data_IF_171993942567
#
_entry.id   IF_171993942567
#
_cell.length_a   1.000
_cell.length_b   1.000
_cell.length_c   1.000
_cell.angle_alpha   90.00
_cell.angle_beta   90.00
_cell.angle_gamma   90.00
#
_symmetry.space_group_name_H-M   'P 1'
#
loop_
_entity.id
_entity.type
_entity.pdbx_description
1 polymer ?
#
# COMPACT_ATOMS: atom_id res chain seq x y z
N UNK A 1 26.64 -45.97 54.59
CA UNK A 1 26.05 -44.44 54.85
C UNK A 1 27.55 -43.62 54.56
N UNK A 2 26.77 -42.64 53.80
CA UNK A 2 25.72 -41.80 53.54
C UNK A 2 25.33 -41.91 52.22
N UNK A 3 23.98 -41.75 51.84
CA UNK A 3 22.78 -41.31 50.78
C UNK A 3 23.20 -39.69 51.30
N UNK A 4 23.18 -39.43 49.80
CA UNK A 4 22.62 -37.58 49.43
C UNK A 4 22.44 -37.42 47.99
N UNK A 5 21.08 -37.41 48.12
CA UNK A 5 19.86 -36.65 47.17
C UNK A 5 20.56 -34.99 47.15
N UNK A 6 20.58 -34.71 45.90
CA UNK A 6 19.79 -33.83 45.31
C UNK A 6 19.26 -33.85 43.80
N UNK A 7 17.74 -34.08 43.32
CA UNK A 7 16.65 -34.28 42.27
C UNK A 7 17.20 -33.75 40.98
N UNK A 8 17.13 -34.16 39.70
CA UNK A 8 17.35 -33.39 38.32
C UNK A 8 15.93 -32.59 38.61
N UNK A 9 16.65 -30.79 38.23
CA UNK A 9 16.45 -30.16 37.76
C UNK A 9 15.48 -30.19 36.16
N UNK A 10 14.38 -30.78 36.04
CA UNK A 10 13.27 -30.25 35.21
C UNK A 10 13.34 -29.19 33.75
N UNK A 11 14.02 -29.46 32.51
CA UNK A 11 13.54 -28.43 31.61
C UNK A 11 12.38 -28.04 30.74
N UNK A 12 11.96 -27.22 31.26
CA UNK A 12 10.93 -27.14 30.55
C UNK A 12 10.95 -26.27 28.73
N UNK A 13 10.23 -27.36 27.91
CA UNK A 13 10.51 -27.01 26.58
C UNK A 13 9.38 -25.87 26.72
N UNK A 14 9.55 -24.42 26.47
CA UNK A 14 9.33 -23.64 25.48
C UNK A 14 9.51 -22.93 24.66
N UNK A 15 9.73 -23.25 23.47
CA UNK A 15 9.96 -22.21 22.45
C UNK A 15 8.67 -22.13 21.04
N UNK A 16 7.85 -22.48 21.37
CA UNK A 16 6.56 -21.90 20.76
C UNK A 16 7.18 -20.31 20.29
N UNK A 17 6.65 -19.85 18.79
CA UNK A 17 6.05 -18.96 18.16
C UNK A 17 7.04 -17.61 18.36
N UNK A 18 7.46 -17.02 17.81
CA UNK A 18 7.99 -15.59 17.14
C UNK A 18 7.50 -15.84 15.97
N UNK A 19 6.45 -15.74 16.04
CA UNK A 19 5.38 -14.08 15.05
C UNK A 19 5.86 -13.77 14.70
N UNK A 20 6.93 -12.86 13.60
CA UNK A 20 7.17 -12.11 13.50
C UNK A 20 6.57 -10.79 14.18
N UNK A 21 6.97 -10.08 14.62
CA UNK A 21 5.83 -9.00 15.68
C UNK A 21 6.03 -7.92 15.06
N UNK A 22 4.77 -7.70 14.89
CA UNK A 22 4.34 -6.56 13.71
C UNK A 22 4.77 -4.60 14.42
N UNK A 23 5.65 -5.00 14.65
CA UNK A 23 6.64 -3.56 15.65
C UNK A 23 7.21 -2.66 14.86
N UNK A 24 7.05 -2.97 13.39
CA UNK A 24 7.74 -2.25 12.02
C UNK A 24 6.89 -1.04 11.74
N UNK A 25 6.12 -0.59 12.19
CA UNK A 25 5.08 1.02 11.54
C UNK A 25 5.27 1.79 12.34
N UNK A 26 5.25 1.80 13.85
CA UNK A 26 5.14 3.27 14.54
C UNK A 26 6.56 3.22 14.37
N UNK A 27 7.71 2.72 14.57
CA UNK A 27 8.99 2.70 14.64
C UNK A 27 9.65 3.52 12.79
N UNK A 28 9.48 3.08 12.54
CA UNK A 28 9.41 3.47 11.53
C UNK A 28 9.63 5.23 11.21
N UNK A 29 8.17 5.32 11.58
CA UNK A 29 7.69 6.89 11.33
C UNK A 29 8.61 7.67 12.17
N UNK A 30 8.76 7.05 13.35
CA UNK A 30 9.34 8.22 14.40
C UNK A 30 10.76 8.33 13.97
N UNK A 31 11.23 7.08 13.79
CA UNK A 31 12.71 7.51 13.18
C UNK A 31 13.27 8.36 12.37
N UNK A 32 12.31 8.46 11.12
CA UNK A 32 11.93 9.76 10.19
C UNK A 32 11.83 11.23 10.81
N UNK A 33 10.63 10.95 11.47
CA UNK A 33 10.03 12.16 11.90
C UNK A 33 11.36 12.57 13.01
N UNK A 34 12.37 12.21 14.07
CA UNK A 34 13.83 12.13 14.63
C UNK A 34 14.85 13.45 13.76
N UNK A 35 14.76 12.30 12.49
CA UNK A 35 15.86 12.78 11.58
C UNK A 35 15.32 14.09 10.82
N UNK A 36 14.25 13.96 10.56
CA UNK A 36 12.88 15.67 10.16
C UNK A 36 13.72 16.72 11.18
N UNK A 37 13.48 16.31 12.58
CA UNK A 37 13.66 17.06 13.26
C UNK A 37 15.30 17.39 14.13
N UNK A 38 15.91 16.85 13.58
CA UNK A 38 17.20 17.01 14.15
C UNK A 38 17.80 18.13 12.74
N UNK A 39 17.75 17.49 11.59
CA UNK A 39 17.80 18.72 10.13
C UNK A 39 17.25 19.65 10.28
N UNK A 40 16.11 20.09 10.96
CA UNK A 40 15.05 21.28 11.41
C UNK A 40 16.40 21.77 12.28
N UNK A 41 16.68 21.77 13.50
CA UNK A 41 17.93 22.22 14.13
C UNK A 41 19.39 22.36 14.01
N UNK A 42 19.65 21.60 12.97
CA UNK A 42 20.99 21.63 11.76
C UNK A 42 20.79 22.31 10.63
N UNK A 43 19.57 22.83 10.16
CA UNK A 43 20.10 23.35 8.73
C UNK A 43 20.56 24.67 9.17
N UNK A 44 20.77 24.92 8.10
CA UNK A 44 21.87 26.16 7.77
C UNK A 44 21.20 27.80 7.56
N UNK A 45 20.02 27.66 7.01
CA UNK A 45 18.94 28.77 7.23
C UNK A 45 17.88 28.02 7.29
N UNK A 46 16.42 28.87 7.64
CA UNK A 46 15.07 28.72 7.47
C UNK A 46 14.26 27.60 6.28
N UNK A 47 14.73 28.64 5.41
CA UNK A 47 14.51 28.24 4.10
C UNK A 47 14.88 27.15 3.02
N UNK A 48 16.08 26.43 4.05
CA UNK A 48 17.04 25.45 3.56
C UNK A 48 16.13 24.12 3.00
N UNK A 49 16.49 23.73 1.48
CA UNK A 49 15.63 22.55 1.25
C UNK A 49 15.77 20.90 1.90
N UNK A 50 14.69 20.41 2.04
CA UNK A 50 14.74 19.53 3.03
C UNK A 50 15.46 18.22 2.23
N UNK A 51 16.68 17.56 2.74
CA UNK A 51 17.29 16.86 1.96
C UNK A 51 15.99 15.72 1.63
N UNK A 52 16.55 15.05 0.18
CA UNK A 52 16.57 14.01 -0.77
C UNK A 52 16.49 13.05 0.33
N UNK A 53 16.87 12.21 0.82
CA UNK A 53 17.43 11.17 1.43
C UNK A 53 15.79 10.77 2.42
N UNK A 54 15.48 12.32 3.24
CA UNK A 54 13.95 12.38 4.51
C UNK A 54 12.89 12.28 3.67
N UNK A 55 12.84 12.76 1.84
CA UNK A 55 11.97 12.64 0.83
C UNK A 55 11.66 11.33 0.60
N UNK A 56 12.78 10.62 0.50
CA UNK A 56 12.61 9.12 -0.14
C UNK A 56 11.85 8.36 0.66
N UNK A 57 12.27 8.69 2.45
CA UNK A 57 11.82 8.08 3.44
C UNK A 57 10.22 8.59 3.62
N UNK A 58 10.09 9.69 3.30
CA UNK A 58 8.80 9.82 3.74
C UNK A 58 7.53 9.61 2.43
N UNK A 59 7.75 9.38 1.21
CA UNK A 59 7.70 8.53 0.25
C UNK A 59 7.27 7.18 -0.01
N UNK A 60 8.20 6.46 1.15
CA UNK A 60 8.30 5.10 1.16
C UNK A 60 7.04 5.12 2.30
N UNK A 61 6.67 5.98 3.48
CA UNK A 61 5.76 5.95 4.41
C UNK A 61 3.99 6.28 3.69
N UNK A 62 4.01 7.46 2.98
CA UNK A 62 2.98 7.77 2.40
C UNK A 62 2.33 6.53 0.96
N UNK A 63 3.26 5.64 0.87
CA UNK A 63 2.88 4.54 -0.04
C UNK A 63 1.99 3.82 0.91
N UNK A 64 2.66 3.58 2.06
CA UNK A 64 1.94 2.54 3.00
C UNK A 64 0.66 3.17 3.68
N UNK A 65 1.04 4.23 4.36
CA UNK A 65 0.11 5.00 5.04
C UNK A 65 -1.13 5.88 4.42
N UNK A 66 -0.93 6.18 3.26
CA UNK A 66 -1.35 7.36 2.80
C UNK A 66 -0.88 9.01 2.91
N UNK A 67 -0.73 9.65 1.96
CA UNK A 67 -0.57 10.82 1.74
C UNK A 67 -0.85 11.97 3.10
N UNK A 68 -1.82 12.03 3.30
CA UNK A 68 -2.36 12.83 4.19
C UNK A 68 -1.62 12.46 5.62
N UNK A 69 -2.25 10.64 5.83
CA UNK A 69 -1.63 10.49 7.10
C UNK A 69 -0.20 10.41 7.48
N UNK A 70 0.76 10.86 6.45
CA UNK A 70 2.21 10.87 6.84
C UNK A 70 2.61 12.27 6.73
N UNK A 71 1.85 13.62 6.01
CA UNK A 71 2.27 14.80 6.21
C UNK A 71 1.61 15.66 7.63
N UNK A 72 0.68 14.77 8.03
CA UNK A 72 -0.21 14.98 9.75
C UNK A 72 0.93 14.47 10.14
N UNK A 73 1.94 13.20 10.34
CA UNK A 73 2.65 12.32 11.63
C UNK A 73 4.06 12.95 11.12
N UNK A 74 4.60 13.15 9.92
CA UNK A 74 5.81 14.34 9.84
C UNK A 74 5.33 15.30 9.30
N UNK A 75 5.38 16.60 9.94
CA UNK A 75 4.90 17.77 9.83
C UNK A 75 5.61 18.44 8.51
N UNK A 76 5.54 17.79 7.34
CA UNK A 76 6.31 18.12 5.94
C UNK A 76 4.71 19.03 5.19
N UNK A 77 5.56 19.75 4.56
CA UNK A 77 4.42 20.40 3.35
C UNK A 77 3.81 19.28 2.26
N UNK A 78 2.41 18.91 2.35
CA UNK A 78 1.66 18.28 2.22
C UNK A 78 2.19 17.98 0.01
N UNK A 79 1.80 19.86 -0.34
CA UNK A 79 2.86 19.71 -2.03
C UNK A 79 3.58 19.10 -2.02
N UNK A 80 4.66 19.78 -1.34
CA UNK A 80 6.20 18.80 -1.66
C UNK A 80 5.71 17.26 -1.71
N UNK A 81 5.42 16.74 -0.57
CA UNK A 81 5.11 15.31 -0.57
C UNK A 81 4.87 14.45 -1.89
N UNK A 82 3.76 15.43 -2.20
CA UNK A 82 3.12 15.03 -3.42
C UNK A 82 3.60 15.15 -4.68
N UNK A 83 4.69 16.15 -4.95
CA UNK A 83 5.39 16.06 -5.96
C UNK A 83 6.79 15.28 -5.64
N UNK A 84 6.65 14.89 -4.82
CA UNK A 84 7.91 13.55 -4.56
C UNK A 84 7.23 12.21 -4.93
N UNK A 85 6.31 11.82 -4.73
CA UNK A 85 5.56 10.97 -4.43
C UNK A 85 5.22 10.94 -6.11
N UNK A 86 4.71 11.60 -6.72
CA UNK A 86 4.49 11.69 -8.21
C UNK A 86 5.76 11.55 -9.30
N UNK A 87 6.99 12.33 -8.76
CA UNK A 87 8.03 12.36 -9.17
C UNK A 87 8.80 10.57 -9.21
N UNK A 88 8.44 9.88 -8.01
CA UNK A 88 8.70 8.78 -7.85
C UNK A 88 7.91 7.38 -8.90
N UNK A 89 6.30 8.04 -8.80
CA UNK A 89 5.85 7.24 -9.48
C UNK A 89 5.78 7.98 -11.01
N UNK A 90 6.57 8.81 -11.57
CA UNK A 90 6.60 9.32 -12.55
C UNK A 90 8.03 8.15 -12.98
N UNK A 91 8.50 8.23 -12.18
CA UNK A 91 10.27 7.51 -12.62
C UNK A 91 9.75 5.90 -12.54
N UNK A 92 8.87 5.16 -11.77
CA UNK A 92 8.22 4.16 -11.47
C UNK A 92 7.86 3.63 -12.85
N UNK A 93 6.67 4.39 -13.17
CA UNK A 93 6.48 4.00 -15.04
C UNK A 93 7.09 4.29 -16.06
N UNK A 94 8.16 4.98 -16.17
CA UNK A 94 9.01 5.19 -16.93
C UNK A 94 10.12 3.92 -16.91
N UNK A 95 10.03 3.52 -15.55
CA UNK A 95 10.79 1.89 -15.23
C UNK A 95 10.09 0.74 -15.82
N UNK A 96 8.66 1.07 -15.53
CA UNK A 96 7.24 -0.01 -15.67
C UNK A 96 7.27 -0.12 -17.50
N UNK A 97 7.96 0.11 -18.22
CA UNK A 97 7.26 0.36 -19.55
C UNK A 97 6.49 -0.28 -19.68
N UNK A 98 4.89 0.20 -20.18
CA UNK A 98 3.92 0.13 -20.57
C UNK A 98 3.82 -0.88 -21.85
N UNK A 99 3.85 -2.40 -21.00
CA UNK A 99 3.42 -3.22 -21.66
C UNK A 99 2.25 -3.60 -22.55
N UNK A 100 2.32 -3.38 -23.64
CA UNK A 100 0.75 -4.16 -24.15
C UNK A 100 0.55 -5.44 -23.88
N UNK A 101 -0.26 -5.56 -23.83
CA UNK A 101 -1.16 -6.99 -22.99
C UNK A 101 -1.84 -7.43 -23.96
N UNK A 102 -1.63 -8.09 -25.05
CA UNK A 102 -2.53 -8.86 -26.06
C UNK A 102 -3.59 -9.96 -25.31
N UNK A 103 -4.52 -9.07 -24.80
CA UNK A 103 -5.61 -10.24 -24.29
C UNK A 103 -6.17 -10.61 -26.10
N UNK A 104 -5.62 -12.41 -25.72
CA UNK A 104 -6.46 -13.07 -26.51
C UNK A 104 -8.70 -13.06 -26.18
N UNK A 105 -8.96 -12.76 -27.56
CA UNK A 105 -10.76 -12.61 -27.31
C UNK A 105 -10.97 -13.80 -26.94
N UNK A 106 -11.59 -13.90 -25.41
CA UNK A 106 -12.26 -15.06 -24.42
C UNK A 106 -13.87 -15.13 -25.51
N UNK A 107 -14.11 -16.00 -25.92
CA UNK A 107 -15.53 -16.28 -26.43
C UNK A 107 -16.10 -16.71 -25.11
N UNK A 108 -16.73 -15.95 -24.11
CA UNK A 108 -17.41 -16.54 -23.62
C UNK A 108 -18.26 -17.57 -23.64
N UNK A 109 -18.59 -18.36 -23.51
CA UNK A 109 -19.77 -19.25 -23.92
C UNK A 109 -20.96 -18.86 -22.50
N UNK A 110 -22.43 -18.96 -23.18
CA UNK A 110 -23.58 -19.06 -22.13
C UNK A 110 -23.84 -19.64 -20.84
N UNK A 111 -22.39 -20.26 -20.57
CA UNK A 111 -22.64 -20.50 -19.04
C UNK A 111 -21.37 -19.74 -18.04
N UNK A 112 -20.88 -18.69 -19.01
CA UNK A 112 -19.33 -17.99 -18.16
C UNK A 112 -20.59 -16.95 -17.13
N UNK A 113 -20.34 -17.48 -15.66
CA UNK A 113 -20.63 -16.20 -15.15
C UNK A 113 -20.26 -14.94 -15.21
N UNK A 114 -20.80 -13.82 -15.21
CA UNK A 114 -19.83 -12.20 -14.94
C UNK A 114 -20.33 -11.69 -14.18
N UNK A 115 -19.41 -11.22 -13.06
CA UNK A 115 -19.47 -10.50 -12.01
C UNK A 115 -19.41 -8.87 -12.10
N UNK A 116 -20.17 -8.12 -12.20
CA UNK A 116 -19.63 -6.60 -12.39
C UNK A 116 -19.77 -5.97 -10.92
N UNK A 117 -18.58 -5.09 -10.60
CA UNK A 117 -18.50 -4.52 -9.54
C UNK A 117 -18.51 -3.25 -10.01
N UNK A 118 -19.47 -2.21 -9.24
CA UNK A 118 -18.85 -1.08 -9.31
C UNK A 118 -18.99 -0.37 -7.83
N UNK A 119 -17.77 0.35 -7.77
CA UNK A 119 -17.49 0.82 -6.74
C UNK A 119 -18.02 2.29 -6.67
N UNK A 120 -18.62 3.03 -5.76
CA UNK A 120 -18.95 4.63 -5.58
C UNK A 120 -18.15 4.71 -4.44
N UNK A 121 -18.20 6.09 -4.32
CA UNK A 121 -17.51 6.89 -3.24
C UNK A 121 -18.22 6.19 -1.45
N UNK A 122 -18.92 5.97 -1.67
CA UNK A 122 -19.14 5.15 -0.39
C UNK A 122 -19.96 3.75 -0.38
N UNK A 123 -20.06 2.82 -1.39
CA UNK A 123 -20.82 1.81 -1.55
C UNK A 123 -20.02 1.13 -2.69
N UNK A 124 -19.74 -0.16 -2.66
CA UNK A 124 -19.68 -1.16 -3.67
C UNK A 124 -21.01 -1.99 -3.75
N UNK A 125 -21.34 -1.73 -5.31
CA UNK A 125 -22.54 -2.45 -5.81
C UNK A 125 -21.80 -3.25 -6.53
N UNK A 126 -22.67 -5.21 -6.32
CA UNK A 126 -22.04 -6.01 -7.30
C UNK A 126 -23.18 -6.80 -7.59
N UNK A 127 -23.00 -6.72 -9.25
CA UNK A 127 -24.22 -7.74 -9.15
C UNK A 127 -23.44 -8.81 -10.37
N UNK A 128 -24.50 -9.60 -10.16
CA UNK A 128 -24.08 -11.02 -10.65
C UNK A 128 -24.86 -11.55 -11.89
N UNK A 129 -24.73 -12.19 -12.53
CA UNK A 129 -25.02 -12.09 -14.05
C UNK A 129 -24.51 -13.77 -14.47
N UNK A 130 -25.45 -14.49 -13.96
CA UNK A 130 -25.39 -15.94 -14.70
C UNK A 130 -25.80 -16.00 -15.94
N UNK A 131 -24.95 -16.48 -16.80
CA UNK A 131 -25.17 -16.32 -18.93
C UNK A 131 -25.35 -15.26 -19.61
N UNK A 132 -24.83 -13.77 -19.06
CA UNK A 132 -24.59 -13.05 -20.16
C UNK A 132 -23.80 -13.33 -21.30
N UNK A 133 -24.45 -12.90 -22.26
CA UNK A 133 -23.97 -13.00 -23.52
C UNK A 133 -22.78 -11.95 -23.94
N UNK A 134 -21.51 -11.88 -24.55
CA UNK A 134 -20.72 -10.77 -25.13
C UNK A 134 -21.87 -9.44 -25.56
N UNK A 135 -22.67 -9.47 -26.49
CA UNK A 135 -23.69 -8.39 -26.62
C UNK A 135 -23.94 -7.53 -25.72
N UNK A 136 -24.66 -8.29 -24.40
CA UNK A 136 -25.29 -7.82 -23.62
C UNK A 136 -24.64 -6.86 -22.60
N UNK A 137 -23.24 -7.24 -22.15
CA UNK A 137 -22.45 -6.55 -22.08
C UNK A 137 -21.59 -5.34 -22.25
N UNK A 138 -21.87 -5.71 -23.80
CA UNK A 138 -21.69 -4.04 -24.81
C UNK A 138 -22.37 -3.31 -24.87
N UNK A 139 -23.57 -3.26 -24.30
CA UNK A 139 -24.63 -2.65 -24.01
C UNK A 139 -24.53 -1.53 -22.71
N UNK A 140 -24.65 -2.66 -21.70
CA UNK A 140 -24.33 -2.55 -20.50
C UNK A 140 -22.83 -1.65 -20.26
N UNK A 141 -21.47 -1.55 -21.23
CA UNK A 141 -20.97 -0.79 -21.12
C UNK A 141 -20.71 0.55 -21.70
N UNK A 142 -21.52 0.62 -23.10
CA UNK A 142 -21.68 1.98 -23.43
C UNK A 142 -23.23 2.97 -22.88
N UNK A 143 -23.82 1.97 -21.82
CA UNK A 143 -24.97 2.94 -21.15
C UNK A 143 -24.23 3.66 -19.91
N UNK A 144 -23.23 2.72 -18.92
CA UNK A 144 -22.57 3.15 -18.12
C UNK A 144 -21.50 4.59 -18.64
N UNK A 145 -20.86 4.19 -19.90
CA UNK A 145 -20.28 5.35 -20.19
C UNK A 145 -20.85 6.27 -20.62
N UNK A 146 -22.03 6.58 -20.83
CA UNK A 146 -23.03 7.37 -21.48
C UNK A 146 -23.02 7.55 -22.61
N UNK A 147 -22.86 7.02 -23.35
CA UNK A 147 -22.63 6.78 -24.81
C UNK A 147 -23.83 6.37 -25.83
N UNK A 148 -25.42 5.82 -24.86
CA UNK A 148 -26.41 5.47 -25.78
C UNK A 148 -27.60 6.76 -24.99
N UNK A 149 -26.86 7.84 -24.32
CA UNK A 149 -28.33 9.41 -24.56
C UNK A 149 -28.37 9.34 -25.60
#
# INVERSE_FOLDING_TARGET
TEFSTVSPLTIPTEDGLMKPTKVRRPLALERVRRRLERWRRTRPHPRAPIPNSIWTDAVALARQRGLYQTARALPIHYAGLKQHLEAAEGTTSARMGSGFVELRPMNPTADDQCVIEVEGLRTTVRIRMPGVGLPDLARLSRAIAGIDA
#
